data_IF_657966912681
#
_entry.id   IF_657966912681
#
_cell.length_a   1.000
_cell.length_b   1.000
_cell.length_c   1.000
_cell.angle_alpha   90.00
_cell.angle_beta   90.00
_cell.angle_gamma   90.00
#
_symmetry.space_group_name_H-M   'P 1'
#
loop_
_entity.id
_entity.type
_entity.pdbx_description
1 polymer ?
#
# COMPACT_ATOMS: atom_id res chain seq x y z
N UNK A 1 -17.47 15.25 3.60
CA UNK A 1 -16.84 13.83 4.14
C UNK A 1 -15.60 13.09 3.29
N UNK A 2 -15.71 13.31 1.63
CA UNK A 2 -15.23 12.75 0.74
C UNK A 2 -13.41 13.14 1.05
N UNK A 3 -13.09 14.31 1.65
CA UNK A 3 -11.43 15.11 1.74
C UNK A 3 -10.89 14.15 3.23
N UNK A 4 -11.56 13.02 3.69
CA UNK A 4 -10.98 12.51 4.65
C UNK A 4 -10.26 10.89 4.42
N UNK A 5 -10.62 10.82 3.08
CA UNK A 5 -9.89 9.12 2.80
C UNK A 5 -8.76 9.48 1.55
N UNK A 6 -9.78 10.32 0.59
CA UNK A 6 -8.58 10.85 -0.92
C UNK A 6 -6.81 10.86 -0.20
N UNK A 7 -6.38 11.66 1.13
CA UNK A 7 -5.07 11.86 2.06
C UNK A 7 -4.70 10.45 2.49
N UNK A 8 -5.69 9.73 2.49
CA UNK A 8 -4.91 8.25 3.10
C UNK A 8 -4.30 7.38 1.89
N UNK A 9 -4.82 7.64 0.43
CA UNK A 9 -4.11 6.61 -0.87
C UNK A 9 -2.98 7.82 -1.01
N UNK A 10 -2.90 8.95 -0.51
CA UNK A 10 -1.76 9.71 -0.51
C UNK A 10 -0.62 9.38 0.52
N UNK A 11 -0.81 8.83 1.77
CA UNK A 11 -0.19 8.84 2.84
C UNK A 11 0.34 7.46 2.05
N UNK A 12 -0.38 6.37 1.61
CA UNK A 12 0.35 5.15 0.61
C UNK A 12 1.44 5.59 0.32
N UNK A 13 1.19 6.61 -0.61
CA UNK A 13 2.23 7.51 -1.64
C UNK A 13 3.63 7.96 -1.11
N UNK A 14 3.76 8.51 0.26
CA UNK A 14 4.59 9.06 1.30
C UNK A 14 4.73 7.61 1.83
N UNK A 15 4.65 7.05 2.42
CA UNK A 15 4.93 5.55 3.44
C UNK A 15 5.86 5.22 2.13
N UNK A 16 5.39 4.47 0.91
CA UNK A 16 6.33 3.97 -0.03
C UNK A 16 7.99 4.65 -0.38
N UNK A 17 7.74 6.16 -0.34
CA UNK A 17 9.00 6.60 -0.25
C UNK A 17 10.04 6.95 0.71
N UNK A 18 9.05 6.67 1.92
CA UNK A 18 10.10 6.74 3.69
C UNK A 18 10.48 5.83 4.11
N UNK A 19 9.71 4.38 3.51
CA UNK A 19 10.42 2.98 3.46
C UNK A 19 11.54 2.65 3.26
N UNK A 20 11.92 3.63 2.00
CA UNK A 20 13.70 3.33 2.09
C UNK A 20 14.71 3.64 3.20
N UNK A 21 15.55 2.80 4.19
CA UNK A 21 16.52 3.40 5.19
C UNK A 21 17.30 4.36 4.27
N UNK A 22 17.17 5.81 4.91
CA UNK A 22 18.02 6.69 4.45
C UNK A 22 19.49 7.11 4.91
N UNK A 23 19.92 5.59 5.49
CA UNK A 23 21.40 5.68 5.96
C UNK A 23 21.89 3.64 5.97
N UNK A 24 22.73 3.37 5.14
CA UNK A 24 22.93 2.13 4.92
C UNK A 24 24.38 2.09 5.70
N UNK A 25 24.94 3.37 6.24
CA UNK A 25 26.30 3.33 6.84
C UNK A 25 26.38 3.32 8.64
N UNK A 26 25.00 3.74 9.10
CA UNK A 26 25.30 3.84 10.56
C UNK A 26 25.43 2.46 11.27
N UNK A 27 25.65 1.44 10.73
CA UNK A 27 25.25 -0.05 11.45
C UNK A 27 26.14 -1.31 10.97
N UNK A 28 26.86 -1.29 12.09
CA UNK A 28 27.74 -3.17 11.56
C UNK A 28 27.06 -4.08 11.37
N UNK A 29 27.04 -4.40 10.00
CA UNK A 29 26.80 -5.01 9.16
C UNK A 29 26.80 -6.93 9.66
N UNK A 30 27.84 -7.01 10.89
CA UNK A 30 28.10 -8.19 11.44
C UNK A 30 27.70 -8.74 12.48
N UNK A 31 26.39 -8.08 13.12
CA UNK A 31 25.73 -8.36 14.45
C UNK A 31 24.67 -9.43 13.88
N UNK A 32 24.73 -10.54 14.17
CA UNK A 32 23.93 -12.00 13.90
C UNK A 32 21.89 -11.13 14.40
N UNK A 33 22.35 -10.20 15.34
CA UNK A 33 20.99 -9.84 15.93
C UNK A 33 20.62 -8.85 15.01
N UNK A 34 21.23 -7.52 14.52
CA UNK A 34 20.81 -6.68 13.46
C UNK A 34 20.55 -7.57 12.17
N UNK A 35 21.35 -8.29 11.73
CA UNK A 35 20.67 -9.05 10.89
C UNK A 35 19.18 -9.41 10.64
N UNK A 36 18.87 -10.16 12.36
CA UNK A 36 17.70 -10.28 12.19
C UNK A 36 16.49 -9.29 12.14
N UNK A 37 16.79 -8.10 12.94
CA UNK A 37 16.35 -7.09 13.25
C UNK A 37 15.47 -6.50 11.49
N UNK A 38 16.98 -6.13 10.88
CA UNK A 38 16.70 -5.93 9.66
C UNK A 38 16.15 -6.71 8.07
N UNK A 39 15.56 -8.43 8.71
CA UNK A 39 15.37 -8.91 8.13
C UNK A 39 13.32 -9.18 8.68
N UNK A 40 13.46 -8.89 9.91
CA UNK A 40 12.11 -8.89 10.31
C UNK A 40 10.93 -7.08 9.33
N UNK A 41 11.87 -6.34 9.76
CA UNK A 41 11.35 -5.15 9.37
C UNK A 41 11.27 -5.22 8.01
N UNK A 42 11.90 -5.97 7.36
CA UNK A 42 11.89 -6.53 5.86
C UNK A 42 10.57 -7.21 5.32
N UNK A 43 10.42 -8.06 6.19
CA UNK A 43 9.00 -9.02 5.72
C UNK A 43 7.84 -7.86 6.27
N UNK A 44 7.95 -7.45 7.87
CA UNK A 44 6.77 -6.61 8.13
C UNK A 44 6.57 -5.59 6.76
N UNK A 45 7.52 -4.76 6.36
CA UNK A 45 7.43 -3.38 5.22
C UNK A 45 6.57 -4.41 3.77
N UNK A 46 7.01 -5.80 3.43
CA UNK A 46 6.40 -6.54 2.14
C UNK A 46 5.06 -7.42 2.52
N UNK A 47 4.99 -7.45 3.85
CA UNK A 47 3.49 -7.98 4.23
C UNK A 47 2.50 -6.76 4.06
N UNK A 48 3.12 -5.57 4.36
CA UNK A 48 2.38 -3.59 4.43
C UNK A 48 1.85 -3.82 3.44
N UNK A 49 2.80 -3.56 2.29
CA UNK A 49 2.45 -3.38 1.17
C UNK A 49 1.46 -4.71 0.25
N UNK A 50 1.50 -5.82 0.57
CA UNK A 50 0.72 -6.64 0.28
C UNK A 50 -0.65 -6.59 0.54
N UNK A 51 -0.50 -6.36 1.69
CA UNK A 51 -2.20 -5.88 1.94
C UNK A 51 -2.86 -4.16 1.64
N UNK A 52 -1.95 -3.59 1.82
CA UNK A 52 -2.10 -2.53 1.03
C UNK A 52 -2.48 -2.80 -0.77
N UNK A 53 -2.45 -3.44 -1.36
CA UNK A 53 -2.57 -4.42 -3.11
C UNK A 53 -3.69 -5.07 -2.54
N UNK A 54 -3.68 -6.18 -1.83
CA UNK A 54 -4.77 -6.87 -1.65
C UNK A 54 -5.82 -5.72 -1.31
N UNK A 55 -5.90 -4.51 -0.38
CA UNK A 55 -6.83 -3.66 -0.15
C UNK A 55 -7.12 -3.07 -1.48
N UNK A 56 -6.53 -2.15 -2.12
CA UNK A 56 -6.82 -2.14 -3.22
C UNK A 56 -7.39 -2.35 -4.45
N UNK A 57 -7.41 -3.76 -4.24
CA UNK A 57 -7.88 -5.00 -5.34
C UNK A 57 -9.23 -5.31 -5.30
N UNK A 58 -9.50 -5.25 -3.37
CA UNK A 58 -10.85 -5.73 -3.22
C UNK A 58 -11.48 -4.12 -3.69
N UNK A 59 -11.32 -3.50 -3.16
CA UNK A 59 -11.88 -1.82 -3.32
C UNK A 59 -12.36 -1.84 -5.32
N UNK A 60 -11.55 -2.31 -5.60
CA UNK A 60 -11.63 -1.54 -7.24
C UNK A 60 -12.42 -3.13 -8.10
N UNK A 61 -12.61 -4.05 -7.16
CA UNK A 61 -13.26 -5.30 -7.69
C UNK A 61 -14.74 -4.96 -7.68
N UNK A 62 -14.67 -4.18 -6.24
CA UNK A 62 -16.22 -3.98 -6.55
C UNK A 62 -16.77 -3.00 -6.84
N UNK A 63 -15.68 -1.59 -7.02
CA UNK A 63 -16.47 -0.56 -8.27
C UNK A 63 -16.45 -1.19 -9.51
N UNK A 64 -15.66 -2.30 -9.88
CA UNK A 64 -15.56 -2.93 -11.15
C UNK A 64 -17.04 -3.68 -11.55
N UNK A 65 -17.43 -4.34 -10.56
CA UNK A 65 -18.86 -5.20 -10.30
C UNK A 65 -20.01 -4.37 -11.18
N UNK A 66 -19.90 -3.09 -10.45
CA UNK A 66 -21.11 -1.96 -10.95
C UNK A 66 -21.11 -1.41 -12.28
N UNK A 67 -19.94 -1.76 -13.29
CA UNK A 67 -19.48 -1.15 -13.83
C UNK A 67 -19.97 -1.86 -15.36
N UNK A 68 -20.60 -1.32 -16.34
CA UNK A 68 -20.90 -2.32 -17.35
C UNK A 68 -19.34 -3.04 -18.25
N UNK A 69 -19.13 -3.48 -18.79
CA UNK A 69 -17.99 -4.65 -19.09
C UNK A 69 -17.73 -3.84 -20.44
N UNK A 70 -18.13 -3.42 -20.87
CA UNK A 70 -18.21 -2.49 -22.19
C UNK A 70 -16.76 -1.04 -21.94
N UNK A 71 -17.40 -0.59 -20.82
CA UNK A 71 -16.58 0.80 -20.74
C UNK A 71 -15.32 1.13 -20.82
N UNK A 72 -14.82 1.37 -20.76
CA UNK A 72 -13.44 1.84 -20.67
C UNK A 72 -13.16 1.85 -19.02
N UNK A 73 -13.85 2.86 -18.41
CA UNK A 73 -13.34 2.60 -16.89
C UNK A 73 -13.06 0.89 -16.52
N UNK A 74 -14.43 -0.05 -16.65
CA UNK A 74 -14.12 -1.11 -16.34
C UNK A 74 -13.00 -1.99 -17.00
N UNK A 75 -12.27 -1.86 -18.39
CA UNK A 75 -11.22 -2.26 -19.03
C UNK A 75 -9.82 -1.38 -18.06
N UNK A 76 -10.00 -0.37 -17.92
CA UNK A 76 -8.84 0.22 -17.02
C UNK A 76 -8.83 -0.36 -15.61
N UNK A 77 -9.92 -0.66 -14.79
CA UNK A 77 -9.99 -1.68 -13.56
C UNK A 77 -9.27 -2.70 -13.69
N UNK A 78 -9.40 -3.22 -14.62
CA UNK A 78 -9.25 -4.99 -15.33
C UNK A 78 -7.73 -4.53 -14.98
N UNK A 79 -6.99 -4.02 -15.68
CA UNK A 79 -5.67 -3.71 -15.99
C UNK A 79 -4.98 -3.01 -14.66
N UNK A 80 -5.30 -2.36 -13.72
CA UNK A 80 -5.14 -2.38 -12.76
C UNK A 80 -4.97 -3.25 -12.00
N UNK A 81 -6.41 -4.05 -11.66
CA UNK A 81 -6.41 -5.15 -10.72
C UNK A 81 -5.51 -6.15 -11.20
N UNK A 82 -5.08 -6.46 -12.55
CA UNK A 82 -4.03 -7.58 -13.25
C UNK A 82 -2.77 -7.18 -12.47
N UNK A 83 -2.32 -6.23 -12.51
CA UNK A 83 -0.74 -5.49 -12.27
C UNK A 83 -0.81 -5.29 -10.79
N UNK A 84 -1.87 -5.12 -10.07
CA UNK A 84 -1.66 -5.32 -8.67
C UNK A 84 -1.54 -6.74 -8.33
N UNK A 85 -2.02 -7.41 -9.00
CA UNK A 85 -1.89 -8.95 -8.93
C UNK A 85 -0.66 -9.70 -9.18
N UNK A 86 -0.05 -9.16 -10.34
CA UNK A 86 1.38 -9.42 -11.12
C UNK A 86 2.49 -9.04 -9.75
N UNK A 87 2.36 -7.89 -8.91
CA UNK A 87 2.80 -7.05 -8.03
C UNK A 87 3.58 -8.31 -6.80
N UNK A 88 2.03 -8.81 -6.24
CA UNK A 88 1.70 -9.21 -5.18
C UNK A 88 2.51 -10.86 -5.25
N UNK A 89 2.78 -11.47 -6.49
CA UNK A 89 2.72 -12.63 -6.85
C UNK A 89 4.14 -12.82 -6.68
N UNK A 90 5.05 -11.65 -7.21
CA UNK A 90 6.53 -11.18 -7.13
C UNK A 90 6.95 -11.34 -5.55
N UNK A 91 8.58 -12.32 -5.76
CA UNK A 91 8.90 -13.12 -5.09
C UNK A 91 9.84 -11.98 -4.51
N UNK A 92 10.79 -11.31 -5.58
CA UNK A 92 12.23 -10.36 -5.80
C UNK A 92 11.51 -8.52 -5.33
N UNK A 93 12.38 -8.74 -4.14
CA UNK A 93 11.28 -6.78 -3.74
C UNK A 93 12.18 -6.07 -4.47
N UNK A 94 13.35 -6.32 -5.07
CA UNK A 94 13.71 -5.07 -5.87
C UNK A 94 12.80 -4.99 -7.10
N UNK A 95 12.36 -6.27 -7.89
CA UNK A 95 11.50 -5.91 -8.68
C UNK A 95 10.16 -6.01 -8.58
N UNK A 96 9.27 -5.72 -7.43
CA UNK A 96 8.31 -5.58 -6.72
C UNK A 96 8.24 -4.47 -6.22
N UNK A 97 9.19 -3.68 -6.18
CA UNK A 97 8.96 -1.96 -6.12
C UNK A 97 9.18 -1.55 -7.23
N UNK A 98 9.57 -2.21 -8.00
CA UNK A 98 10.02 -1.34 -9.32
C UNK A 98 8.57 -1.94 -10.28
N UNK A 99 7.78 -2.86 -10.14
CA UNK A 99 6.18 -3.00 -10.63
C UNK A 99 5.16 -2.04 -9.84
N UNK A 100 5.56 -1.88 -8.56
CA UNK A 100 4.75 -0.89 -8.03
C UNK A 100 4.60 0.55 -8.33
N UNK A 101 6.14 0.52 -8.71
CA UNK A 101 6.92 2.37 -9.11
C UNK A 101 5.47 2.17 -10.53
N UNK A 102 5.84 1.10 -10.87
CA UNK A 102 5.99 1.20 -13.08
C UNK A 102 3.83 1.27 -12.81
N UNK A 103 2.90 0.63 -11.72
CA UNK A 103 2.05 0.22 -11.96
C UNK A 103 1.53 1.87 -11.32
N UNK A 104 2.11 2.56 -10.53
CA UNK A 104 1.58 4.25 -9.83
C UNK A 104 1.84 5.19 -11.42
N UNK A 105 3.11 4.65 -11.87
CA UNK A 105 3.06 5.92 -13.40
C UNK A 105 2.34 5.79 -14.10
N UNK A 106 1.68 4.41 -14.53
CA UNK A 106 0.93 4.25 -15.17
C UNK A 106 -0.24 4.63 -15.06
N UNK A 107 -0.69 4.43 -13.96
CA UNK A 107 -1.99 4.48 -13.51
C UNK A 107 -2.50 6.35 -12.62
N UNK A 108 -1.27 7.14 -12.54
CA UNK A 108 -1.41 8.40 -11.78
C UNK A 108 -2.06 9.27 -12.67
N UNK A 109 -2.23 9.20 -14.05
CA UNK A 109 -2.60 10.07 -14.70
C UNK A 109 -4.22 9.33 -14.93
N UNK A 110 -4.73 8.20 -14.68
CA UNK A 110 -6.00 7.80 -14.68
C UNK A 110 -6.85 7.91 -13.48
N UNK A 111 -7.21 8.85 -13.19
CA UNK A 111 -8.46 8.87 -11.96
C UNK A 111 -8.96 7.78 -11.95
N UNK A 112 -8.98 6.73 -11.41
CA UNK A 112 -9.66 5.63 -11.46
C UNK A 112 -11.05 6.20 -10.29
N UNK A 113 -10.43 7.41 -9.64
CA UNK A 113 -11.86 7.59 -9.17
C UNK A 113 -12.36 9.29 -9.19
N UNK A 114 -12.11 9.88 -10.10
CA UNK A 114 -12.93 10.83 -10.80
C UNK A 114 -13.47 10.19 -12.19
N UNK A 115 -14.82 10.46 -12.20
CA UNK A 115 -15.83 10.08 -13.21
C UNK A 115 -15.64 11.05 -14.54
N UNK A 116 -15.56 10.33 -16.01
CA UNK A 116 -15.79 10.55 -17.18
C UNK A 116 -16.92 9.54 -17.48
N UNK A 117 -17.91 10.57 -17.89
CA UNK A 117 -19.53 9.95 -18.13
C UNK A 117 -19.38 8.98 -19.73
N UNK A 118 -18.32 9.49 -20.34
CA UNK A 118 -18.12 9.39 -21.18
C UNK A 118 -17.18 7.36 -21.24
N UNK A 119 -16.87 7.39 -20.02
CA UNK A 119 -15.84 6.23 -20.07
C UNK A 119 -16.49 5.23 -19.11
N UNK A 120 -17.33 5.61 -17.98
CA UNK A 120 -18.37 5.07 -17.73
C UNK A 120 -19.70 4.48 -17.27
N UNK A 121 -20.79 5.71 -18.33
CA UNK A 121 -21.66 5.64 -18.80
C UNK A 121 -22.16 5.94 -17.35
N UNK A 122 -22.07 6.51 -16.14
CA UNK A 122 -22.29 7.10 -14.62
C UNK A 122 -22.52 8.80 -15.31
N UNK A 123 -23.53 9.01 -13.98
CA UNK A 123 -23.23 10.84 -13.73
C UNK A 123 -22.05 10.41 -12.53
N UNK A 124 -22.16 11.76 -12.64
CA UNK A 124 -20.76 11.77 -11.45
C UNK A 124 -21.22 11.42 -10.09
N UNK A 125 -22.57 11.69 -9.89
CA UNK A 125 -23.26 11.42 -8.58
C UNK A 125 -23.40 9.90 -8.64
N UNK A 126 -24.03 9.09 -9.53
CA UNK A 126 -23.65 8.09 -9.38
C UNK A 126 -22.81 7.37 -8.87
N UNK A 127 -21.73 7.79 -9.66
CA UNK A 127 -20.44 7.24 -9.55
C UNK A 127 -19.56 7.11 -8.19
N UNK A 128 -20.04 8.48 -7.58
CA UNK A 128 -19.62 9.01 -6.52
C UNK A 128 -20.13 7.82 -4.90
N UNK A 129 -21.69 7.49 -5.62
CA UNK A 129 -22.41 7.22 -4.96
C UNK A 129 -21.52 5.43 -4.88
N UNK A 130 -21.09 4.84 -6.04
CA UNK A 130 -20.09 3.94 -6.10
C UNK A 130 -19.13 3.71 -5.18
N UNK A 131 -18.18 4.98 -5.50
CA UNK A 131 -16.94 4.86 -4.53
C UNK A 131 -17.42 4.96 -3.45
N UNK A 132 -18.26 5.23 -2.80
CA UNK A 132 -18.70 5.58 -1.00
C UNK A 132 -19.70 4.56 -0.84
N UNK A 133 -20.11 3.18 -1.35
CA UNK A 133 -20.83 2.32 -0.76
C UNK A 133 -20.44 1.93 0.75
N UNK A 134 -21.54 1.16 1.25
CA UNK A 134 -21.28 0.31 3.08
C UNK A 134 -19.48 -0.29 2.58
N UNK A 135 -19.38 -1.73 1.55
CA UNK A 135 -18.54 -2.65 1.22
C UNK A 135 -17.62 -1.50 0.88
N UNK A 136 -16.80 -0.85 0.70
CA UNK A 136 -16.10 -0.19 0.12
C UNK A 136 -15.66 1.19 1.76
N UNK A 137 -16.60 1.26 2.36
CA UNK A 137 -16.27 2.03 3.50
C UNK A 137 -15.46 1.00 4.65
N UNK A 138 -16.15 -0.37 4.63
CA UNK A 138 -15.59 -1.57 5.54
C UNK A 138 -14.11 -1.89 4.59
N UNK A 139 -13.21 -1.63 3.88
CA UNK A 139 -12.52 -2.31 2.66
C UNK A 139 -11.26 -1.19 3.59
N UNK A 140 -12.17 0.48 3.29
CA UNK A 140 -10.97 1.56 3.74
C UNK A 140 -10.80 1.05 5.57
N UNK A 141 -11.72 0.60 5.97
CA UNK A 141 -11.60 0.48 7.49
C UNK A 141 -10.59 -0.34 7.76
N UNK A 142 -11.07 -1.82 7.36
CA UNK A 142 -9.05 -2.31 7.33
C UNK A 142 -8.11 -2.11 6.82
N UNK A 143 -8.21 -1.23 5.76
CA UNK A 143 -6.67 -0.62 5.30
C UNK A 143 -6.53 0.25 6.27
N UNK A 144 -7.10 0.90 7.20
CA UNK A 144 -6.49 1.54 8.33
C UNK A 144 -5.99 0.83 9.20
N UNK A 145 -6.94 -0.12 9.59
CA UNK A 145 -6.59 -0.71 10.66
C UNK A 145 -4.84 -1.62 10.27
N UNK A 146 -4.87 -2.18 9.37
CA UNK A 146 -4.00 -2.39 8.66
C UNK A 146 -2.36 -1.80 8.82
N UNK A 147 -2.98 -0.61 8.42
CA UNK A 147 -1.68 0.64 8.49
C UNK A 147 -1.51 0.77 10.17
N UNK A 148 -2.64 0.20 10.62
CA UNK A 148 -1.86 0.66 12.40
C UNK A 148 -1.09 -0.10 13.11
N UNK A 149 -1.73 -2.03 12.74
CA UNK A 149 -0.99 -2.64 12.77
C UNK A 149 0.20 -2.77 12.66
N UNK A 150 1.16 -2.55 11.44
CA UNK A 150 2.29 -2.27 10.89
C UNK A 150 3.09 -1.27 11.55
N UNK A 151 2.93 -0.28 12.40
CA UNK A 151 3.19 0.85 12.94
C UNK A 151 3.39 0.29 13.96
N UNK A 152 2.46 -0.33 14.57
CA UNK A 152 3.06 -0.78 15.97
C UNK A 152 4.12 -1.87 16.04
N UNK A 153 4.00 -2.81 14.62
CA UNK A 153 5.18 -4.11 14.77
C UNK A 153 6.61 -3.22 14.80
N UNK A 154 6.46 -1.88 13.52
CA UNK A 154 7.77 -1.45 13.96
C UNK A 154 8.09 -0.83 14.73
N UNK A 155 6.92 -0.01 15.54
CA UNK A 155 7.73 0.17 16.68
C UNK A 155 8.24 -0.70 17.93
N UNK A 156 7.91 -1.84 18.28
CA UNK A 156 8.46 -2.53 18.98
C UNK A 156 9.24 -3.20 18.00
N UNK A 157 10.03 -3.96 16.88
CA UNK A 157 11.15 -4.09 16.13
C UNK A 157 12.00 -2.44 16.87
N UNK A 158 11.58 -1.55 16.29
CA UNK A 158 12.97 -0.40 17.03
C UNK A 158 13.10 -0.58 18.46
N UNK A 159 11.85 -1.03 18.96
CA UNK A 159 12.18 -0.80 21.37
C UNK A 159 13.25 -1.94 21.08
N UNK A 160 12.89 -2.43 20.50
CA UNK A 160 13.85 -3.97 20.61
C UNK A 160 15.75 -3.87 20.30
N UNK A 161 15.81 -2.36 18.77
CA UNK A 161 17.31 -1.87 19.10
C UNK A 161 17.72 -1.20 20.03
N UNK A 162 16.91 -0.01 21.01
CA UNK A 162 17.71 0.44 21.68
C UNK A 162 17.35 -0.17 22.75
N UNK A 163 16.63 -1.08 23.48
CA UNK A 163 16.98 -1.92 24.42
C UNK A 163 17.95 -2.82 24.56
N UNK A 164 18.42 -3.04 23.61
CA UNK A 164 19.67 -3.67 23.45
C UNK A 164 21.20 -2.31 23.17
N UNK A 165 21.46 -1.33 22.62
CA UNK A 165 22.29 -0.66 22.61
C UNK A 165 22.39 0.68 24.09
N UNK A 166 21.47 0.27 24.80
CA UNK A 166 21.38 0.43 26.66
C UNK A 166 22.31 -0.47 27.27
N UNK A 167 21.88 -1.76 26.73
CA UNK A 167 22.82 -2.64 27.07
C UNK A 167 24.31 -3.18 27.19
N UNK A 168 24.79 -2.66 25.63
CA UNK A 168 25.82 -2.49 25.28
C UNK A 168 26.65 -1.68 25.95
N UNK A 169 26.04 -0.62 26.16
CA UNK A 169 26.78 0.88 26.42
C UNK A 169 26.92 0.77 27.81
N UNK A 170 26.42 0.17 28.69
CA UNK A 170 26.54 -0.21 30.45
C UNK A 170 27.72 -1.43 30.45
N UNK A 171 28.61 -2.18 29.74
CA UNK A 171 29.53 -2.46 29.42
C UNK A 171 31.13 -1.96 29.02
N UNK A 172 31.27 -0.57 29.21
CA UNK A 172 32.48 -0.14 28.76
C UNK A 172 32.77 0.61 29.87
#
# INVERSE_FOLDING_TARGET
MLLKYIPLLLLVQLLVATAKPTNPHLFNSDDPLQRDLERQAKEQTVHLLDSLFRSQIAYFAEVKTALNPQTKRFQDITLYITRLNQAIAEKDLDRKDQIWKDVFEEFKESPLLLNRESETGLTDSQYKTLLTGQKLQDISTKFVTDVADYFWEMAKISGKVVGNGISNGNQS
#
